data_IF_084840265316
#
_entry.id   IF_084840265316
#
_cell.length_a   1.000
_cell.length_b   1.000
_cell.length_c   1.000
_cell.angle_alpha   90.00
_cell.angle_beta   90.00
_cell.angle_gamma   90.00
#
_symmetry.space_group_name_H-M   'P 1'
#
loop_
_entity.id
_entity.type
_entity.pdbx_description
1 polymer ?
#
# COMPACT_ATOMS: atom_id res chain seq x y z
N UNK A 1 1.16 -8.14 -6.32
CA UNK A 1 -0.75 -7.02 -6.38
C UNK A 1 0.35 -5.95 -5.48
N UNK A 2 1.06 -4.69 -6.13
CA UNK A 2 1.96 -3.43 -5.24
C UNK A 2 0.90 -2.59 -3.89
N UNK A 3 0.21 -3.03 -3.88
CA UNK A 3 -0.83 -2.39 -2.54
C UNK A 3 -1.35 -1.12 -3.14
N UNK A 4 -1.15 -0.45 -4.03
CA UNK A 4 -1.20 1.04 -4.29
C UNK A 4 -2.75 1.06 -5.08
N UNK A 5 -3.38 -0.26 -5.69
CA UNK A 5 -4.92 0.07 -5.63
C UNK A 5 -5.66 0.10 -4.69
N UNK A 6 -6.35 1.37 -4.54
CA UNK A 6 -7.23 1.71 -3.24
C UNK A 6 -8.53 0.71 -3.61
N UNK A 7 -9.39 -0.16 -2.96
CA UNK A 7 -10.75 -1.24 -3.48
C UNK A 7 -11.56 -0.37 -2.28
N UNK A 8 -12.86 0.21 -3.00
CA UNK A 8 -13.98 0.59 -1.95
C UNK A 8 -14.78 -0.35 -2.27
N UNK A 9 -16.02 0.13 -0.91
CA UNK A 9 -16.80 -0.69 -0.83
C UNK A 9 -18.01 -0.20 -0.88
N UNK A 10 -19.19 0.05 -1.71
CA UNK A 10 -20.67 1.17 -1.65
C UNK A 10 -21.47 0.54 -0.38
N UNK A 11 -22.33 1.98 0.30
CA UNK A 11 -23.13 1.51 1.97
C UNK A 11 -23.71 2.63 1.40
N UNK A 12 -24.63 2.55 1.17
CA UNK A 12 -25.75 4.26 1.53
C UNK A 12 -25.14 4.82 0.49
N UNK A 13 -24.63 4.59 -1.00
CA UNK A 13 -23.82 6.10 -1.31
C UNK A 13 -22.76 6.44 -0.41
N UNK A 14 -22.20 5.56 0.19
CA UNK A 14 -20.59 5.89 1.10
C UNK A 14 -20.12 5.13 0.50
N UNK A 15 -18.70 5.34 0.11
CA UNK A 15 -17.84 4.77 -0.35
C UNK A 15 -16.58 4.42 0.73
N UNK A 16 -16.95 3.26 1.31
CA UNK A 16 -16.10 2.65 2.17
C UNK A 16 -14.75 1.86 1.75
N UNK A 17 -13.38 2.16 2.98
CA UNK A 17 -12.32 1.25 1.94
C UNK A 17 -12.18 0.00 2.05
N UNK A 18 -12.17 -1.06 1.30
CA UNK A 18 -12.81 -2.30 1.26
C UNK A 18 -10.87 -3.05 0.89
N UNK A 19 -10.67 -4.10 1.83
CA UNK A 19 -9.70 -4.60 1.96
C UNK A 19 -9.76 -6.47 2.15
N UNK A 20 -9.48 -6.87 0.88
CA UNK A 20 -9.71 -8.83 1.02
C UNK A 20 -8.20 -9.40 1.65
N UNK A 21 -8.45 -10.22 2.82
CA UNK A 21 -7.30 -10.73 2.99
C UNK A 21 -7.68 -12.34 3.49
N UNK A 22 -7.05 -13.21 2.31
CA UNK A 22 -7.03 -14.48 1.47
C UNK A 22 -7.24 -15.38 3.34
N UNK A 23 -7.86 -16.45 2.98
CA UNK A 23 -7.43 -17.11 4.42
C UNK A 23 -7.20 -18.24 4.04
N UNK A 24 -5.75 -18.47 4.92
CA UNK A 24 -5.50 -19.64 4.51
C UNK A 24 -4.93 -20.77 5.66
N UNK A 25 -4.70 -22.11 6.22
CA UNK A 25 -4.24 -22.28 7.20
C UNK A 25 -2.78 -22.10 7.45
N UNK A 26 -2.68 -22.21 8.80
CA UNK A 26 -0.97 -21.72 9.37
C UNK A 26 -0.69 -20.09 9.37
N UNK A 27 -1.48 -19.19 8.77
CA UNK A 27 -1.35 -18.02 9.23
C UNK A 27 -2.58 -17.62 10.00
N UNK A 28 -1.78 -16.39 11.61
CA UNK A 28 -2.57 -15.86 11.78
C UNK A 28 -3.41 -14.78 11.50
N UNK A 29 -4.86 -14.92 11.73
CA UNK A 29 -5.71 -13.81 10.92
C UNK A 29 -5.95 -12.95 11.73
N UNK A 30 -5.68 -12.65 13.43
CA UNK A 30 -5.71 -11.71 13.79
C UNK A 30 -5.01 -10.65 14.06
N UNK A 31 -3.13 -11.06 13.59
CA UNK A 31 -2.48 -10.66 13.54
C UNK A 31 -2.60 -9.66 11.97
N UNK A 32 -3.57 -10.31 10.80
CA UNK A 32 -3.06 -9.99 9.49
C UNK A 32 -4.61 -8.54 9.62
N UNK A 33 -5.57 -8.78 10.29
CA UNK A 33 -6.79 -7.67 10.62
C UNK A 33 -5.69 -6.68 11.10
N UNK A 34 -5.10 -6.57 12.65
CA UNK A 34 -4.54 -5.71 12.75
C UNK A 34 -3.76 -4.40 11.75
N UNK A 35 -2.76 -5.17 11.29
CA UNK A 35 -1.58 -4.51 10.26
C UNK A 35 -2.66 -3.92 9.16
N UNK A 36 -3.56 -4.92 8.55
CA UNK A 36 -4.60 -4.11 7.82
C UNK A 36 -4.83 -2.48 8.12
N UNK A 37 -5.38 -2.57 9.48
CA UNK A 37 -6.65 -1.68 9.97
C UNK A 37 -5.07 -0.68 10.13
N UNK A 38 -3.92 -0.63 10.76
CA UNK A 38 -2.75 0.27 11.13
C UNK A 38 -2.80 0.64 9.46
N UNK A 39 -2.31 0.00 8.49
CA UNK A 39 -2.15 0.53 7.37
C UNK A 39 -3.05 1.45 6.84
N UNK A 40 -4.35 0.69 6.88
CA UNK A 40 -5.51 1.77 6.10
C UNK A 40 -5.75 3.55 7.03
N UNK A 41 -5.63 3.01 8.62
CA UNK A 41 -5.15 4.01 9.11
C UNK A 41 -4.15 5.04 8.85
N UNK A 42 -2.69 4.69 8.80
CA UNK A 42 -2.12 5.41 8.03
C UNK A 42 -2.37 6.47 6.72
N UNK A 43 -2.71 4.91 5.77
CA UNK A 43 -3.38 5.92 4.03
C UNK A 43 -4.32 6.54 4.53
N UNK A 44 -5.25 6.92 5.76
CA UNK A 44 -6.25 8.22 5.75
C UNK A 44 -5.58 9.24 6.57
N UNK A 45 -3.85 9.16 6.90
CA UNK A 45 -3.59 10.14 7.42
C UNK A 45 -2.84 10.84 6.21
N UNK A 46 -2.66 10.28 5.36
CA UNK A 46 -2.20 10.89 3.99
C UNK A 46 -0.40 10.31 3.66
N UNK A 47 -0.44 9.30 4.87
CA UNK A 47 1.02 8.77 4.58
C UNK A 47 1.11 7.73 4.06
N UNK A 48 0.86 7.75 2.45
CA UNK A 48 1.08 6.44 1.06
C UNK A 48 2.39 5.90 1.70
N UNK A 49 2.61 5.00 2.02
CA UNK A 49 4.14 4.19 2.46
C UNK A 49 4.17 3.89 1.29
N UNK A 50 3.39 3.51 0.19
CA UNK A 50 4.14 3.13 -1.17
C UNK A 50 4.77 4.41 -2.15
N UNK A 51 3.93 5.15 -1.77
CA UNK A 51 3.98 6.16 -2.44
C UNK A 51 5.76 6.66 -2.06
N UNK A 52 5.51 6.81 -1.29
CA UNK A 52 7.09 7.54 -0.66
C UNK A 52 8.03 6.58 -0.79
N UNK A 53 8.08 5.09 -0.96
CA UNK A 53 8.43 4.21 -0.79
C UNK A 53 9.14 4.27 -2.86
N UNK A 54 7.93 4.83 -3.59
CA UNK A 54 8.04 4.63 -4.89
C UNK A 54 9.44 5.98 -5.24
N UNK A 55 8.93 6.94 -4.55
CA UNK A 55 9.87 8.10 -4.64
C UNK A 55 11.04 8.27 -4.81
N UNK A 56 11.33 7.42 -3.25
CA UNK A 56 12.40 6.99 -3.02
C UNK A 56 13.43 6.29 -3.62
N UNK A 57 12.94 5.16 -4.59
CA UNK A 57 13.22 4.37 -5.44
C UNK A 57 13.69 5.02 -6.70
N UNK A 58 12.80 5.67 -7.33
CA UNK A 58 12.86 6.31 -8.66
C UNK A 58 14.36 7.64 -8.20
N UNK A 59 14.11 8.24 -6.93
CA UNK A 59 15.76 9.11 -6.32
C UNK A 59 16.70 8.41 -7.00
N UNK A 60 16.64 6.79 -6.27
CA UNK A 60 18.08 6.18 -5.80
C UNK A 60 18.38 5.45 -7.49
N UNK A 61 17.28 5.26 -8.85
CA UNK A 61 17.71 5.17 -9.80
C UNK A 61 18.25 6.33 -10.16
N UNK A 62 17.66 7.41 -10.63
CA UNK A 62 18.47 8.67 -10.78
C UNK A 62 19.56 8.63 -10.25
N UNK A 63 20.09 8.51 -9.12
CA UNK A 63 21.43 8.67 -8.59
C UNK A 63 22.18 7.83 -9.18
N UNK A 64 21.88 6.56 -9.75
CA UNK A 64 22.87 5.67 -10.02
C UNK A 64 22.77 5.76 -11.89
N UNK A 65 22.47 6.83 -12.54
CA UNK A 65 23.01 7.07 -13.73
C UNK A 65 24.00 7.99 -13.96
N UNK A 66 25.54 8.41 -13.50
CA UNK A 66 26.19 9.20 -13.34
C UNK A 66 27.28 9.31 -14.90
N UNK A 67 26.64 7.88 -15.52
CA UNK A 67 28.01 7.84 -16.58
C UNK A 67 26.70 7.52 -18.05
N UNK A 68 26.71 8.87 -18.40
CA UNK A 68 25.90 9.28 -19.99
C UNK A 68 27.25 8.67 -20.88
N UNK A 69 27.18 7.84 -21.27
CA UNK A 69 27.91 7.84 -22.38
C UNK A 69 27.16 6.70 -23.72
N UNK A 70 27.19 7.72 -24.32
CA UNK A 70 26.84 7.96 -26.19
C UNK A 70 25.52 7.21 -26.87
#
# INVERSE_FOLDING_TARGET
>A
RTGLDREFYEILDIKVPHVTIPVRPGRDLARLIEVAAMDQKLKSLGSNAALEFNTKLLNLMEKKNPDGIA
#
